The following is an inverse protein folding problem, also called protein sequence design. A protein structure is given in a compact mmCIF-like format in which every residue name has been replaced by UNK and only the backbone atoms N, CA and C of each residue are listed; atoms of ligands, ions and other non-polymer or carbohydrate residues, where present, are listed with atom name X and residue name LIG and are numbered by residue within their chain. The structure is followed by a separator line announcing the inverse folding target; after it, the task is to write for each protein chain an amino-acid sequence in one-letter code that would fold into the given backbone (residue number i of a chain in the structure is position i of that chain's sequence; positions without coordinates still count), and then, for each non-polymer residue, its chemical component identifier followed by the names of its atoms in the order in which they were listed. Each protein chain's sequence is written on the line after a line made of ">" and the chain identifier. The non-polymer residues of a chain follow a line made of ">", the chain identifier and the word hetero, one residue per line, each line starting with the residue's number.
data_IF_916364944007
#
_entry.id   IF_916364944007
#
_cell.length_a   1.000
_cell.length_b   1.000
_cell.length_c   1.000
_cell.angle_alpha   90.00
_cell.angle_beta   90.00
_cell.angle_gamma   90.00
#
_symmetry.space_group_name_H-M   'P 1'
#
loop_
_entity.id
_entity.type
_entity.pdbx_description
1 polymer ?
#
# COMPACT_ATOMS: atom_id res chain seq x y z
N UNK A 1 16.41 27.65 -24.37
CA UNK A 1 16.69 26.39 -23.99
C UNK A 1 16.16 26.40 -22.61
N UNK A 2 15.74 24.80 -22.11
CA UNK A 2 15.28 25.02 -21.07
C UNK A 2 16.62 23.97 -19.88
N UNK A 3 16.51 25.30 -18.87
CA UNK A 3 17.91 24.64 -18.02
C UNK A 3 17.94 23.73 -17.18
N UNK A 4 18.74 22.30 -17.25
CA UNK A 4 18.87 21.29 -16.22
C UNK A 4 18.64 21.59 -15.17
N UNK A 5 19.32 22.08 -15.24
CA UNK A 5 19.82 22.97 -13.12
C UNK A 5 18.50 23.13 -12.65
N UNK A 6 17.84 24.21 -13.30
CA UNK A 6 16.13 24.67 -12.60
C UNK A 6 15.74 23.22 -12.62
N UNK A 7 15.47 22.86 -13.70
CA UNK A 7 14.17 21.77 -13.54
C UNK A 7 14.44 20.21 -12.68
N UNK A 8 16.19 20.07 -12.22
CA UNK A 8 16.34 19.61 -11.02
C UNK A 8 16.15 20.30 -9.75
N UNK A 9 16.23 21.52 -10.03
CA UNK A 9 15.65 22.26 -8.33
C UNK A 9 14.13 22.09 -8.05
N UNK A 10 13.70 22.41 -9.57
CA UNK A 10 12.04 22.37 -9.28
C UNK A 10 11.19 20.51 -8.90
N UNK A 11 12.43 19.79 -9.09
CA UNK A 11 12.09 18.14 -8.73
C UNK A 11 12.27 18.01 -6.95
N UNK A 12 12.59 18.88 -6.23
CA UNK A 12 12.56 18.93 -5.08
C UNK A 12 10.98 18.09 -4.69
N UNK A 13 10.06 18.80 -5.74
CA UNK A 13 8.65 18.38 -5.72
C UNK A 13 8.81 17.53 -6.53
N UNK A 14 8.23 16.14 -6.32
CA UNK A 14 7.89 14.93 -7.49
C UNK A 14 7.01 15.86 -8.42
N UNK A 15 7.42 15.61 -9.79
CA UNK A 15 7.07 16.20 -11.01
C UNK A 15 6.98 17.97 -11.16
N UNK A 16 7.66 18.66 -10.36
CA UNK A 16 7.81 19.40 -10.32
C UNK A 16 8.98 20.26 -11.41
N UNK A 17 9.82 19.31 -11.70
CA UNK A 17 10.69 19.07 -12.80
C UNK A 17 10.44 19.31 -14.33
N UNK A 18 9.16 18.67 -14.18
CA UNK A 18 8.25 18.28 -15.56
C UNK A 18 7.30 19.43 -15.58
N UNK A 19 6.63 20.27 -14.80
CA UNK A 19 5.82 21.10 -15.07
C UNK A 19 6.81 22.48 -15.44
N UNK A 20 8.13 22.88 -14.81
CA UNK A 20 8.84 23.92 -15.19
C UNK A 20 9.34 23.44 -16.99
N UNK A 21 9.79 22.08 -17.66
CA UNK A 21 10.15 22.03 -18.96
C UNK A 21 8.69 22.06 -19.68
N UNK A 22 7.52 21.98 -19.32
CA UNK A 22 6.26 21.74 -20.19
C UNK A 22 5.78 20.42 -19.90
N UNK A 23 6.28 19.27 -19.56
CA UNK A 23 5.86 18.38 -20.07
C UNK A 23 4.87 17.35 -18.36
N UNK A 24 3.67 18.18 -18.52
CA UNK A 24 2.61 18.28 -17.70
C UNK A 24 1.75 16.76 -17.13
N UNK A 25 1.69 16.29 -18.48
CA UNK A 25 1.34 14.48 -18.45
C UNK A 25 2.18 13.91 -17.47
N UNK A 26 3.56 13.89 -17.94
CA UNK A 26 4.83 12.94 -16.90
C UNK A 26 4.79 14.19 -15.56
N UNK A 27 4.69 14.73 -15.16
CA UNK A 27 4.98 15.73 -14.05
C UNK A 27 3.77 15.42 -13.02
N UNK A 28 2.23 14.96 -13.79
CA UNK A 28 1.10 14.48 -12.48
C UNK A 28 1.57 12.68 -12.45
N UNK A 29 1.78 12.26 -13.46
CA UNK A 29 2.34 10.58 -13.08
C UNK A 29 2.68 10.65 -12.04
N UNK A 30 4.03 10.92 -11.92
CA UNK A 30 5.55 11.79 -11.04
C UNK A 30 4.57 11.48 -9.52
N UNK A 31 4.06 12.97 -9.30
CA UNK A 31 2.93 14.02 -8.38
C UNK A 31 2.24 12.56 -7.94
N UNK A 32 1.00 11.96 -9.05
CA UNK A 32 0.50 11.57 -8.41
C UNK A 32 0.32 10.10 -7.61
N UNK A 33 2.04 9.50 -8.40
CA UNK A 33 2.26 7.74 -7.95
C UNK A 33 3.17 8.39 -6.61
N UNK A 34 4.10 9.44 -6.47
CA UNK A 34 4.62 9.56 -5.42
C UNK A 34 2.99 9.94 -4.27
N UNK A 35 2.44 10.53 -4.36
CA UNK A 35 1.32 10.82 -3.27
C UNK A 35 0.82 9.33 -3.22
N UNK A 36 -0.01 8.54 -4.11
CA UNK A 36 -0.79 7.12 -3.50
C UNK A 36 0.40 6.52 -2.87
N UNK A 37 1.85 6.13 -3.08
CA UNK A 37 2.27 5.90 -2.57
C UNK A 37 2.84 6.08 -0.82
N UNK A 38 2.69 7.52 -1.04
CA UNK A 38 3.28 7.80 0.46
C UNK A 38 1.67 7.91 1.39
N UNK A 39 0.35 8.68 0.75
CA UNK A 39 -0.50 7.45 1.74
C UNK A 39 -0.88 6.13 1.95
N UNK A 40 -0.44 5.41 1.38
CA UNK A 40 -0.65 4.29 0.93
C UNK A 40 0.10 3.20 2.34
N UNK A 41 0.98 4.03 2.45
CA UNK A 41 2.11 3.69 4.10
C UNK A 41 1.67 4.11 4.90
N UNK A 42 0.59 4.99 5.17
CA UNK A 42 0.02 6.01 6.41
C UNK A 42 -1.50 5.80 6.65
N UNK A 43 -1.58 4.16 6.93
CA UNK A 43 -2.52 3.67 7.71
C UNK A 43 -2.48 4.12 9.12
N UNK A 44 -3.21 5.15 9.72
CA UNK A 44 -2.98 5.26 10.60
C UNK A 44 -4.44 4.13 11.44
N UNK A 45 -4.31 3.05 11.89
CA UNK A 45 -4.79 1.97 12.53
C UNK A 45 -4.83 2.70 14.10
N UNK A 46 -6.10 2.70 14.26
CA UNK A 46 -6.97 3.05 15.70
C UNK A 46 -6.45 1.96 16.46
N UNK A 47 -5.06 1.78 17.51
CA UNK A 47 -5.39 1.37 18.44
C UNK A 47 -3.53 0.06 18.30
N UNK A 48 -3.41 -0.51 19.07
CA UNK A 48 -2.16 -1.84 19.01
C UNK A 48 -2.00 -2.87 18.17
N UNK A 49 -3.36 -3.05 16.88
CA UNK A 49 -3.29 -3.88 15.76
C UNK A 49 -3.33 -3.34 14.73
N UNK A 50 -2.04 -2.26 14.04
CA UNK A 50 -1.77 -2.21 12.72
C UNK A 50 -1.07 -3.82 12.02
N UNK A 51 -2.22 -4.06 11.34
CA UNK A 51 -1.79 -5.57 10.58
C UNK A 51 -1.33 -5.15 9.35
N UNK A 52 -0.98 -3.39 8.94
CA UNK A 52 0.55 -3.27 7.86
C UNK A 52 1.63 -2.29 8.48
N UNK A 53 1.35 -2.45 10.12
CA UNK A 53 2.30 -1.95 10.54
C UNK A 53 4.05 -1.80 10.66
N UNK A 54 4.18 -3.43 10.05
CA UNK A 54 5.40 -4.12 9.69
C UNK A 54 5.41 -3.39 7.71
N UNK A 55 5.00 -2.66 7.27
CA UNK A 55 5.02 -3.08 6.10
C UNK A 55 4.98 -1.06 5.43
N UNK A 56 4.41 -0.23 6.43
CA UNK A 56 4.33 1.15 6.24
C UNK A 56 5.48 1.75 5.65
N UNK A 57 6.97 1.29 6.53
CA UNK A 57 7.84 1.68 5.50
C UNK A 57 8.27 1.49 4.31
N UNK A 58 7.56 0.38 3.66
CA UNK A 58 8.10 -0.21 2.57
C UNK A 58 7.59 0.86 1.78
N UNK A 59 6.19 1.13 1.42
CA UNK A 59 5.48 2.33 0.92
C UNK A 59 6.25 3.33 0.74
N UNK A 60 6.83 4.11 1.69
CA UNK A 60 7.44 4.91 1.57
C UNK A 60 8.88 4.93 0.53
N UNK A 61 9.44 3.55 1.25
CA UNK A 61 10.48 3.22 0.12
C UNK A 61 10.47 3.47 -1.02
N UNK A 62 9.34 3.27 -1.77
CA UNK A 62 8.97 3.21 -3.06
C UNK A 62 8.65 4.81 -3.49
N UNK A 63 8.29 5.08 -2.50
CA UNK A 63 7.45 6.75 -2.66
C UNK A 63 9.04 7.90 -3.09
N UNK A 64 9.84 7.37 -2.45
CA UNK A 64 11.37 8.01 -2.03
C UNK A 64 11.82 7.63 -3.59
N UNK A 65 11.98 6.64 -3.97
CA UNK A 65 12.53 5.66 -5.08
C UNK A 65 11.85 6.51 -6.25
N UNK A 66 10.45 6.53 -6.37
CA UNK A 66 10.12 7.29 -7.76
C UNK A 66 10.09 9.08 -7.76
N UNK A 67 10.31 9.10 -6.66
CA UNK A 67 10.53 10.55 -6.26
C UNK A 67 12.00 10.58 -6.72
N UNK A 68 13.42 10.19 -6.05
CA UNK A 68 14.45 10.31 -6.56
C UNK A 68 14.68 10.02 -8.71
N UNK A 69 13.95 9.08 -8.82
CA UNK A 69 13.46 8.69 -10.50
C UNK A 69 12.65 10.18 -11.13
N UNK A 70 11.88 10.66 -10.66
CA UNK A 70 11.27 11.72 -11.15
C UNK A 70 12.69 12.69 -11.32
N UNK A 71 13.65 13.30 -10.18
CA UNK A 71 14.35 14.10 -10.29
C UNK A 71 15.64 14.13 -11.55
N UNK A 72 16.11 12.96 -11.38
CA UNK A 72 16.46 12.08 -12.77
C UNK A 72 16.30 12.44 -14.00
N UNK A 73 15.19 12.04 -13.85
CA UNK A 73 14.03 11.82 -15.37
C UNK A 73 14.28 13.40 -16.18
N UNK A 74 13.59 14.43 -15.07
CA UNK A 74 13.29 15.59 -15.31
C UNK A 74 14.58 16.44 -16.12
N UNK A 75 15.75 16.03 -14.88
CA UNK A 75 16.71 16.57 -15.56
C UNK A 75 17.58 16.06 -16.87
N UNK A 76 17.04 14.30 -17.25
CA UNK A 76 17.02 14.31 -18.86
C UNK A 76 16.66 15.28 -20.19
N UNK A 77 14.96 14.56 -19.13
CA UNK A 77 14.15 15.26 -20.09
C UNK A 77 14.81 16.84 -20.67
N UNK A 78 14.77 17.75 -19.97
CA UNK A 78 15.30 19.38 -20.29
C UNK A 78 16.90 18.86 -21.28
N UNK A 79 17.62 17.79 -21.54
CA UNK A 79 18.99 18.02 -22.22
C UNK A 79 17.70 17.14 -23.78
N UNK A 80 17.06 16.69 -24.06
CA UNK A 80 15.97 16.16 -24.21
C UNK A 80 15.39 16.88 -25.51
N UNK A 81 14.55 17.66 -24.91
CA UNK A 81 14.08 18.80 -25.37
C UNK A 81 15.41 19.92 -25.99
N UNK A 82 15.98 20.39 -25.53
CA UNK A 82 16.90 21.22 -25.79
C UNK A 82 17.48 20.99 -27.37
N UNK A 83 17.36 19.07 -27.78
CA UNK A 83 18.32 18.78 -28.21
C UNK A 83 17.22 18.43 -29.34
N UNK A 84 16.03 18.41 -29.35
CA UNK A 84 14.67 18.24 -30.21
C UNK A 84 14.20 16.94 -30.33
N UNK A 85 14.32 16.05 -29.57
CA UNK A 85 14.06 14.81 -29.40
C UNK A 85 12.60 14.65 -29.22
N UNK A 86 12.60 15.51 -27.76
CA UNK A 86 10.57 15.75 -27.68
C UNK A 86 10.13 17.02 -27.71
N UNK A 87 9.30 16.89 -28.75
CA UNK A 87 8.15 17.98 -29.43
C UNK A 87 7.29 17.77 -28.70
N UNK A 88 7.30 19.29 -27.92
CA UNK A 88 6.39 19.45 -26.76
C UNK A 88 5.04 20.37 -27.65
N UNK A 89 5.05 20.03 -28.93
CA UNK A 89 3.62 20.44 -29.27
C UNK A 89 2.57 19.00 -28.96
N UNK A 90 3.66 18.21 -29.29
CA UNK A 90 3.21 17.04 -29.28
C UNK A 90 2.43 15.96 -28.01
N UNK A 91 2.39 16.89 -26.56
CA UNK A 91 2.77 16.62 -25.45
C UNK A 91 1.55 16.64 -24.96
N UNK A 92 0.60 17.88 -25.63
CA UNK A 92 -1.35 17.86 -25.41
C UNK A 92 -1.74 16.15 -25.81
N UNK A 93 -0.98 15.59 -26.13
CA UNK A 93 -1.84 13.71 -25.79
C UNK A 93 -1.19 13.03 -25.74
N UNK A 94 -1.40 12.11 -24.70
CA UNK A 94 -0.27 10.82 -23.92
C UNK A 94 0.52 10.44 -24.47
N UNK A 95 1.93 10.91 -24.39
CA UNK A 95 2.34 9.96 -25.35
C UNK A 95 2.84 8.82 -25.10
N UNK A 96 3.57 7.94 -25.76
CA UNK A 96 3.93 6.30 -25.86
C UNK A 96 5.21 6.74 -24.70
N UNK A 97 6.28 7.43 -24.36
CA UNK A 97 6.58 7.90 -23.96
C UNK A 97 6.06 7.64 -22.22
N UNK A 98 4.95 8.62 -21.91
CA UNK A 98 4.14 8.48 -20.61
C UNK A 98 3.45 7.20 -20.75
N UNK A 99 2.89 6.68 -21.64
CA UNK A 99 2.67 4.95 -21.50
C UNK A 99 3.65 4.24 -20.59
N UNK A 100 4.91 4.17 -21.50
CA UNK A 100 5.79 3.50 -20.80
C UNK A 100 6.45 3.77 -19.43
N UNK A 101 6.52 5.53 -18.94
CA UNK A 101 6.81 5.59 -17.68
C UNK A 101 5.63 4.98 -17.12
N UNK A 102 4.22 5.27 -17.02
CA UNK A 102 3.18 4.70 -16.26
C UNK A 102 3.61 3.30 -15.95
N UNK A 103 3.32 2.43 -16.73
CA UNK A 103 3.62 0.85 -16.72
C UNK A 103 5.05 0.66 -15.85
N UNK A 104 6.18 1.34 -16.22
CA UNK A 104 7.14 1.03 -15.14
C UNK A 104 6.88 1.57 -13.56
N UNK A 105 5.92 2.79 -13.24
CA UNK A 105 5.94 2.92 -11.86
C UNK A 105 4.52 2.20 -11.63
N UNK A 106 4.00 1.79 -12.18
CA UNK A 106 2.63 0.74 -11.79
C UNK A 106 2.89 -0.92 -11.54
N UNK A 107 4.24 -1.07 -12.11
CA UNK A 107 5.03 -2.02 -12.41
C UNK A 107 6.08 -2.02 -10.67
N UNK A 108 6.10 -1.58 -10.56
CA UNK A 108 6.70 -1.37 -8.46
C UNK A 108 5.90 -1.44 -7.53
N UNK A 109 3.93 -2.21 -7.91
CA UNK A 109 3.28 -2.66 -7.35
C UNK A 109 3.61 -3.96 -7.98
N UNK A 110 4.04 -5.34 -7.80
CA UNK A 110 4.81 -6.39 -8.55
C UNK A 110 2.94 -6.66 -9.52
N UNK A 111 3.76 -6.96 -10.51
CA UNK A 111 2.25 -7.55 -11.26
C UNK A 111 1.08 -6.11 -11.60
N UNK A 112 1.12 -5.09 -11.34
CA UNK A 112 0.15 -4.08 -12.17
C UNK A 112 0.81 -3.62 -13.15
N UNK A 113 1.91 -3.11 -13.37
CA UNK A 113 2.54 -3.01 -14.49
C UNK A 113 2.38 -3.55 -16.01
N UNK A 114 2.54 -4.96 -15.67
CA UNK A 114 2.28 -6.31 -16.25
C UNK A 114 1.04 -5.91 -16.87
N UNK A 115 -0.10 -6.47 -15.64
CA UNK A 115 -1.59 -6.34 -16.35
C UNK A 115 -1.82 -5.40 -16.83
N UNK A 116 -1.19 -3.94 -17.11
CA UNK A 116 -1.41 -2.57 -17.80
C UNK A 116 -0.67 -2.87 -19.54
N UNK A 117 0.38 -3.27 -19.19
CA UNK A 117 0.81 -3.54 -20.49
C UNK A 117 0.78 -5.01 -21.21
N UNK A 118 -0.64 -5.30 -20.79
CA UNK A 118 -1.60 -6.81 -21.40
C UNK A 118 -0.83 -7.88 -21.50
N UNK A 119 0.22 -8.25 -20.35
CA UNK A 119 0.90 -9.60 -19.70
C UNK A 119 -0.08 -9.85 -18.34
N UNK A 120 -1.47 -10.26 -18.81
CA UNK A 120 -2.57 -10.62 -17.60
C UNK A 120 -2.11 -11.36 -16.88
N UNK A 121 -1.72 -12.71 -17.42
CA UNK A 121 -1.12 -14.28 -16.77
C UNK A 121 -0.28 -13.80 -16.06
N UNK A 122 1.04 -13.57 -15.95
CA UNK A 122 2.32 -13.03 -15.11
C UNK A 122 1.79 -12.13 -14.04
N UNK A 123 1.07 -10.98 -14.82
CA UNK A 123 1.32 -9.90 -13.64
C UNK A 123 -0.09 -10.35 -12.90
N UNK A 124 -0.87 -10.98 -12.63
CA UNK A 124 -1.74 -12.03 -11.75
C UNK A 124 -0.73 -12.78 -10.83
N UNK A 125 -0.20 -13.38 -11.60
CA UNK A 125 1.22 -14.48 -10.86
C UNK A 125 1.91 -13.59 -9.70
N UNK A 126 2.24 -12.65 -9.99
CA UNK A 126 3.60 -11.50 -9.62
C UNK A 126 2.64 -10.96 -7.95
N UNK A 127 0.96 -10.27 -9.02
CA UNK A 127 0.32 -9.63 -8.08
C UNK A 127 0.01 -10.27 -6.74
N UNK A 128 -0.51 -11.94 -6.89
CA UNK A 128 -1.07 -12.68 -5.81
C UNK A 128 -0.03 -12.98 -4.88
N UNK A 129 1.46 -13.25 -5.55
CA UNK A 129 3.19 -13.42 -4.44
C UNK A 129 3.22 -12.34 -3.73
N UNK A 130 2.65 -10.78 -4.27
CA UNK A 130 3.16 -9.86 -3.55
C UNK A 130 1.77 -9.95 -2.51
N UNK A 131 0.77 -10.09 -2.76
CA UNK A 131 -0.21 -9.99 -1.68
C UNK A 131 -0.21 -11.35 -0.41
N UNK A 132 0.42 -12.00 -1.19
CA UNK A 132 0.73 -13.47 0.11
C UNK A 132 2.16 -12.67 0.85
N UNK A 133 2.85 -12.11 0.08
CA UNK A 133 4.31 -11.72 0.71
C UNK A 133 3.59 -10.51 2.11
N UNK A 134 2.63 -9.84 1.84
CA UNK A 134 2.28 -8.69 2.44
C UNK A 134 1.57 -9.41 3.54
N UNK A 135 0.82 -10.24 3.08
CA UNK A 135 -0.41 -10.65 4.25
C UNK A 135 0.74 -11.56 5.25
N UNK A 136 1.55 -12.39 4.93
CA UNK A 136 2.62 -13.07 5.55
C UNK A 136 3.33 -11.97 6.88
N UNK A 137 4.29 -10.80 5.82
CA UNK A 137 4.40 -9.85 6.62
C UNK A 137 3.28 -9.34 8.02
N UNK A 138 2.27 -9.35 7.89
CA UNK A 138 1.29 -8.97 8.59
C UNK A 138 0.96 -9.62 9.51
N UNK A 139 1.37 -10.91 9.73
CA UNK A 139 0.93 -12.09 10.63
C UNK A 139 2.27 -12.02 11.01
N UNK A 140 3.63 -12.25 10.80
CA UNK A 140 4.77 -12.33 11.10
C UNK A 140 5.97 -11.22 11.82
N UNK A 141 5.53 -9.93 11.60
CA UNK A 141 6.05 -9.06 11.64
C UNK A 141 7.46 -8.97 11.15
N UNK A 142 8.01 -9.55 10.01
CA UNK A 142 9.08 -9.85 9.89
C UNK A 142 10.12 -8.90 8.60
N UNK A 143 11.05 -8.21 9.04
CA UNK A 143 11.63 -7.39 8.46
C UNK A 143 12.18 -8.02 7.19
N UNK A 144 12.57 -9.50 7.13
CA UNK A 144 13.11 -10.39 6.13
C UNK A 144 12.18 -10.15 4.82
N UNK A 145 10.68 -10.31 5.50
CA UNK A 145 9.75 -10.45 4.51
C UNK A 145 9.18 -8.95 3.50
N UNK A 146 9.80 -8.09 4.43
CA UNK A 146 9.81 -6.92 3.53
C UNK A 146 10.99 -6.09 2.74
N UNK A 147 11.99 -7.08 2.85
CA UNK A 147 13.14 -6.91 2.02
C UNK A 147 12.98 -7.96 1.02
N UNK A 148 11.94 -8.90 0.76
CA UNK A 148 11.73 -9.66 -0.58
C UNK A 148 11.00 -9.05 -1.07
N UNK A 149 9.22 -8.67 -0.74
CA UNK A 149 8.87 -8.08 -1.16
C UNK A 149 9.57 -7.17 -1.61
N UNK A 150 10.16 -6.10 -1.27
CA UNK A 150 11.49 -4.79 -2.13
C UNK A 150 11.85 -5.57 -3.14
N UNK A 151 12.55 -6.61 -2.93
CA UNK A 151 12.88 -7.75 -4.08
C UNK A 151 12.62 -7.80 -5.10
N UNK A 152 10.93 -8.71 -5.04
CA UNK A 152 10.06 -8.81 -5.85
C UNK A 152 9.47 -7.13 -6.89
N UNK A 153 9.37 -6.65 -5.73
CA UNK A 153 9.12 -5.06 -6.89
C UNK A 153 10.33 -4.86 -7.95
N UNK A 154 11.82 -4.78 -7.32
CA UNK A 154 12.67 -4.50 -8.22
C UNK A 154 12.56 -5.71 -9.41
N UNK A 155 12.32 -6.88 -8.95
CA UNK A 155 12.17 -7.71 -10.32
C UNK A 155 10.89 -7.62 -11.31
N UNK A 156 9.99 -7.48 -10.45
CA UNK A 156 8.62 -6.73 -11.62
C UNK A 156 9.03 -6.07 -12.60
N UNK A 157 9.76 -4.36 -12.03
CA UNK A 157 10.03 -3.68 -12.88
C UNK A 157 11.00 -3.81 -14.19
N UNK A 158 11.87 -4.79 -13.48
CA UNK A 158 12.95 -5.69 -14.39
C UNK A 158 12.56 -6.88 -15.89
N UNK A 159 11.62 -7.54 -14.90
CA UNK A 159 10.53 -8.02 -15.90
C UNK A 159 9.72 -7.61 -17.10
N UNK A 160 9.03 -6.74 -16.52
CA UNK A 160 8.15 -5.69 -17.56
C UNK A 160 9.41 -5.24 -18.60
N UNK A 161 10.95 -4.15 -18.09
CA UNK A 161 11.46 -3.91 -19.25
C UNK A 161 11.72 -4.62 -20.28
N UNK A 162 11.98 -5.93 -19.63
CA UNK A 162 12.42 -7.41 -20.50
C UNK A 162 11.51 -8.05 -21.53
N UNK A 163 9.97 -7.62 -20.99
CA UNK A 163 8.88 -7.97 -21.68
C UNK A 163 9.01 -7.18 -22.72
N UNK A 164 9.33 -5.72 -22.70
CA UNK A 164 8.89 -4.63 -23.85
C UNK A 164 10.25 -5.01 -24.77
N UNK A 165 11.21 -5.67 -24.46
CA UNK A 165 12.24 -5.99 -25.46
C UNK A 165 11.91 -7.64 -25.97
N UNK A 166 11.02 -7.87 -25.57
CA UNK A 166 10.84 -9.15 -26.00
C UNK A 166 11.35 -10.24 -25.62
N UNK A 167 12.02 -9.91 -24.16
CA UNK A 167 12.33 -10.85 -23.57
C UNK A 167 11.91 -11.58 -22.55
N UNK A 168 11.82 -12.67 -22.33
CA UNK A 168 11.00 -12.90 -20.87
C UNK A 168 11.60 -13.62 -19.85
N UNK A 169 11.64 -13.36 -18.45
CA UNK A 169 12.22 -14.01 -17.63
C UNK A 169 11.42 -15.25 -17.38
N UNK A 170 11.91 -16.21 -16.87
CA UNK A 170 11.19 -17.57 -16.53
C UNK A 170 10.63 -17.91 -15.07
N UNK A 171 9.96 -17.67 -14.59
CA UNK A 171 9.80 -17.91 -13.28
C UNK A 171 7.96 -18.29 -13.35
N UNK A 172 7.55 -17.50 -14.06
CA UNK A 172 5.74 -17.71 -14.31
C UNK A 172 5.37 -18.32 -15.34
N UNK A 173 5.83 -18.69 -16.35
CA UNK A 173 5.59 -19.23 -17.80
C UNK A 173 4.89 -20.25 -17.32
N UNK A 174 3.81 -20.35 -18.27
CA UNK A 174 2.62 -21.76 -18.26
C UNK A 174 1.89 -22.03 -17.14
N UNK A 175 0.59 -22.17 -17.48
CA UNK A 175 -0.45 -22.74 -16.64
C UNK A 175 -0.01 -23.59 -15.91
N UNK A 176 0.47 -24.35 -14.90
CA UNK A 176 0.48 -25.63 -14.24
C UNK A 176 -1.10 -25.69 -13.40
N UNK A 177 -1.27 -26.56 -13.82
CA UNK A 177 -2.32 -27.32 -13.05
C UNK A 177 -2.12 -27.37 -11.37
N UNK A 178 -0.51 -27.01 -11.17
CA UNK A 178 0.09 -27.10 -9.69
C UNK A 178 -0.51 -25.75 -9.11
N UNK A 179 -0.19 -24.80 -9.74
CA UNK A 179 -0.14 -23.06 -9.75
C UNK A 179 -1.68 -22.74 -9.26
N UNK A 180 -2.86 -23.41 -10.05
CA UNK A 180 -4.27 -23.33 -9.54
C UNK A 180 -4.54 -24.04 -8.57
N UNK A 181 -4.01 -25.33 -8.08
CA UNK A 181 -3.86 -25.49 -7.16
C UNK A 181 -3.87 -24.94 -5.72
N UNK A 182 -2.51 -24.84 -5.96
CA UNK A 182 -1.62 -23.74 -5.06
C UNK A 182 -2.47 -22.32 -4.43
N UNK A 183 -2.82 -21.55 -5.37
CA UNK A 183 -3.50 -20.07 -5.37
C UNK A 183 -5.03 -21.23 -4.59
N UNK A 184 -5.31 -21.84 -4.84
CA UNK A 184 -7.08 -22.71 -4.06
C UNK A 184 -6.57 -22.80 -2.99
N UNK A 185 -5.27 -23.49 -2.60
CA UNK A 185 -4.82 -23.68 -0.94
C UNK A 185 -4.51 -22.29 -0.20
N UNK A 186 -3.85 -21.95 -1.03
CA UNK A 186 -3.40 -20.32 0.05
C UNK A 186 -4.64 -19.60 -0.14
N UNK A 187 -5.85 -19.23 -0.58
CA UNK A 187 -7.13 -18.52 -0.57
C UNK A 187 -7.95 -19.55 0.42
N UNK A 188 -7.67 -20.35 0.63
CA UNK A 188 -8.31 -21.10 1.74
C UNK A 188 -7.94 -21.14 2.93
N UNK A 189 -6.44 -20.84 2.94
CA UNK A 189 -5.54 -20.96 4.26
C UNK A 189 -5.85 -19.33 4.89
N UNK A 190 -5.72 -18.34 3.89
CA UNK A 190 -6.40 -16.50 3.97
C UNK A 190 -7.69 -16.84 4.53
N UNK A 191 -8.68 -17.34 4.07
CA UNK A 191 -9.91 -17.43 4.51
C UNK A 191 -10.27 -18.33 6.28
N UNK A 192 -9.25 -18.76 6.48
CA UNK A 192 -9.06 -19.12 7.87
C UNK A 192 -8.49 -18.76 8.88
N UNK A 193 -7.32 -17.98 8.15
CA UNK A 193 -6.98 -17.06 8.96
C UNK A 193 -7.48 -15.99 9.29
N UNK A 194 -8.46 -15.30 8.43
CA UNK A 194 -9.24 -14.31 8.44
C UNK A 194 -10.27 -14.72 9.34
N UNK A 195 -11.19 -15.68 9.03
CA UNK A 195 -12.31 -16.40 10.14
C UNK A 195 -11.48 -16.27 11.84
N UNK A 196 -10.24 -16.93 11.87
CA UNK A 196 -9.74 -17.13 13.15
C UNK A 196 -9.04 -15.63 13.82
N UNK A 197 -8.98 -14.57 12.67
CA UNK A 197 -8.49 -13.30 13.45
C UNK A 197 -10.05 -12.77 14.34
N UNK A 198 -10.99 -12.62 13.36
CA UNK A 198 -12.63 -12.53 13.37
C UNK A 198 -12.85 -12.77 14.49
N UNK A 199 -12.78 -14.37 15.03
CA UNK A 199 -13.25 -15.01 15.99
C UNK A 199 -12.34 -14.83 17.32
N UNK A 200 -10.83 -14.12 17.29
CA UNK A 200 -10.04 -13.53 18.24
C UNK A 200 -10.56 -12.19 18.88
N UNK A 201 -10.56 -11.84 17.31
CA UNK A 201 -11.35 -10.22 17.49
C UNK A 201 -12.60 -10.38 18.47
N UNK A 202 -13.81 -11.07 18.25
CA UNK A 202 -15.06 -11.01 18.44
C UNK A 202 -14.86 -11.46 19.88
N UNK A 203 -14.03 -12.67 20.04
CA UNK A 203 -13.90 -13.34 21.63
C UNK A 203 -13.23 -12.19 22.76
N UNK A 204 -12.25 -11.36 22.06
CA UNK A 204 -11.80 -10.38 22.94
C UNK A 204 -13.14 -9.02 23.44
N UNK A 205 -13.77 -9.07 22.15
CA UNK A 205 -15.27 -8.06 22.50
C UNK A 205 -16.03 -9.04 23.52
N UNK A 206 -16.70 -10.20 23.27
CA UNK A 206 -17.17 -11.07 24.20
C UNK A 206 -16.35 -11.37 25.52
N UNK A 207 -15.13 -11.38 25.49
CA UNK A 207 -13.99 -11.66 26.74
C UNK A 207 -14.24 -10.33 27.94
N UNK A 208 -13.99 -9.05 27.38
CA UNK A 208 -14.01 -7.63 27.89
C UNK A 208 -15.35 -7.27 28.14
N UNK A 209 -16.51 -6.94 27.20
CA UNK A 209 -17.79 -6.58 27.67
C UNK A 209 -18.67 -7.75 28.40
N UNK A 210 -18.54 -9.18 28.89
CA UNK A 210 -19.27 -10.00 29.04
C UNK A 210 -19.16 -9.93 30.69
N UNK A 211 -18.03 -9.60 31.34
CA UNK A 211 -18.07 -10.03 32.57
C UNK A 211 -17.54 -9.46 33.76
N UNK A 212 -16.61 -8.06 33.64
CA UNK A 212 -16.59 -7.10 34.43
C UNK A 212 -17.74 -5.90 34.14
N UNK A 213 -18.27 -5.96 33.22
CA UNK A 213 -19.23 -5.01 33.09
C UNK A 213 -20.19 -5.03 33.80
N UNK A 214 -21.09 -6.68 33.74
CA UNK A 214 -22.04 -6.98 34.54
C UNK A 214 -21.80 -6.85 35.33
N UNK A 215 -20.76 -7.10 36.29
CA UNK A 215 -20.67 -7.30 37.32
C UNK A 215 -20.30 -6.33 38.11
N UNK A 216 -19.75 -5.24 37.31
CA UNK A 216 -19.62 -3.60 38.05
C UNK A 216 -21.04 -3.08 37.75
N UNK A 217 -21.80 -3.00 36.94
CA UNK A 217 -22.80 -2.74 36.82
C UNK A 217 -24.08 -3.15 37.53
N UNK A 218 -24.03 -4.34 38.15
CA UNK A 218 -25.08 -5.30 39.11
C UNK A 218 -24.22 -4.36 40.39
N UNK A 219 -22.92 -4.75 40.61
CA UNK A 219 -22.50 -3.85 42.13
C UNK A 219 -22.73 -2.77 42.55
N UNK A 220 -22.82 -2.06 40.88
CA UNK A 220 -23.15 -0.25 40.90
C UNK A 220 -25.14 -0.51 41.46
N UNK A 221 -25.70 -1.16 40.75
CA UNK A 221 -27.18 -0.74 40.94
C UNK A 221 -27.40 -1.34 42.68
N UNK A 222 -26.59 -2.89 43.22
CA UNK A 222 -26.57 -2.95 44.82
C UNK A 222 -26.48 -2.26 45.90
N UNK A 223 -25.12 -1.62 45.54
CA UNK A 223 -24.50 -0.42 46.57
C UNK A 223 -25.67 1.03 46.66
N UNK A 224 -26.29 1.46 45.31
CA UNK A 224 -27.13 2.34 45.06
C UNK A 224 -28.48 1.56 46.09
N UNK A 225 -28.91 0.65 45.84
CA UNK A 225 -30.14 0.29 46.54
C UNK A 225 -30.01 0.21 48.51
N UNK A 226 -28.77 -0.36 48.49
CA UNK A 226 -28.56 -0.29 49.81
C UNK A 226 -28.85 1.22 50.68
N UNK A 227 -27.67 2.02 49.55
CA UNK A 227 -27.83 3.44 50.46
C UNK A 227 -29.37 4.20 50.27
N UNK A 228 -29.99 3.75 49.39
CA UNK A 228 -31.43 4.22 49.15
C UNK A 228 -32.02 3.99 50.27
N UNK A 229 -32.21 1.97 50.50
CA UNK A 229 -32.74 1.54 51.69
C UNK A 229 -32.67 2.47 53.12
N UNK A 230 -31.10 2.01 53.25
CA UNK A 230 -30.53 3.12 55.16
C UNK A 230 -31.00 4.46 54.87
N UNK A 231 -30.95 5.20 53.57
CA UNK A 231 -31.50 6.51 53.61
C UNK A 231 -32.59 6.58 54.28
N UNK A 232 -33.70 6.01 53.11
CA UNK A 232 -35.20 5.90 53.56
C UNK A 232 -35.47 5.37 55.32
N UNK A 233 -34.35 4.09 55.43
CA UNK A 233 -34.61 3.76 57.03
C UNK A 233 -34.49 4.64 58.23
N UNK A 234 -33.31 5.42 58.03
CA UNK A 234 -32.68 6.69 58.62
C UNK A 234 -33.69 7.91 58.25
N UNK A 235 -33.98 8.53 57.53
CA UNK A 235 -35.02 9.43 57.29
C UNK A 235 -36.50 8.87 58.30
N UNK A 236 -36.80 8.03 58.19
CA UNK A 236 -38.19 7.57 59.18
C UNK A 236 -37.72 7.59 60.51
N UNK A 237 -36.58 6.75 61.15
CA UNK A 237 -36.30 6.49 62.36
C UNK A 237 -36.14 8.45 62.79
N UNK A 238 -35.42 9.96 62.11
CA UNK A 238 -35.68 10.58 62.50
C UNK A 238 -36.82 11.48 62.50
N UNK A 239 -37.81 11.10 62.07
CA UNK A 239 -39.12 12.14 62.34
C UNK A 239 -39.96 11.37 63.66
N UNK A 240 -38.79 11.70 64.44
CA UNK A 240 -39.56 11.79 66.38
C UNK A 240 -38.92 12.95 66.84
#
# INVERSE_FOLDING_TARGET
>A
MKSKGKAFIYSLLPGGGHFYLGLYNRGIIFLLSTMVLSIGGREHGFGNYNFFGGINNLFDHFAFIVWVFSAVDAFMSADYINRGIINLEEETNFSQRNKNLLGIILSIIPGFGHIYEGYTDKGMKLFITFLAGIFINGLLNMQLVNTLILLLSVFSVLDLLALREGKGFGFFEGESKEFKLFFKIVGVVLVFLGISQALQNAGFYFADFGYNYIFNTISVFIKAAIFIVIGLIVIYKTRK
#
